data_IF_105173127819
#
_entry.id   IF_105173127819
#
_cell.length_a   1.000
_cell.length_b   1.000
_cell.length_c   1.000
_cell.angle_alpha   90.00
_cell.angle_beta   90.00
_cell.angle_gamma   90.00
#
_symmetry.space_group_name_H-M   'P 1'
#
loop_
_entity.id
_entity.type
_entity.pdbx_description
1 polymer ?
#
# COMPACT_ATOMS: atom_id res chain seq x y z
N UNK A 1 -3.92 3.21 -8.90
CA UNK A 1 -2.07 3.54 -8.77
C UNK A 1 -1.12 4.58 -7.94
N UNK A 2 -0.38 4.98 -7.01
CA UNK A 2 0.17 5.80 -6.15
C UNK A 2 0.14 7.26 -6.37
N UNK A 3 -0.19 8.05 -5.91
CA UNK A 3 -0.26 9.83 -5.57
C UNK A 3 1.38 9.95 -5.68
N UNK A 4 2.35 10.62 -6.58
CA UNK A 4 3.71 10.99 -6.04
C UNK A 4 3.48 12.51 -6.22
N UNK A 5 3.68 13.45 -5.34
CA UNK A 5 3.75 14.94 -4.91
C UNK A 5 4.26 15.66 -5.90
N UNK A 6 5.72 14.80 -5.46
CA UNK A 6 7.14 15.23 -6.06
C UNK A 6 7.14 14.92 -7.72
N UNK A 7 6.40 14.45 -7.90
CA UNK A 7 5.94 14.67 -9.93
C UNK A 7 4.75 15.14 -10.18
N UNK A 8 3.90 16.09 -9.17
CA UNK A 8 2.76 16.43 -9.98
C UNK A 8 1.88 15.07 -10.14
N UNK A 9 2.11 14.03 -9.80
CA UNK A 9 1.02 12.58 -10.73
C UNK A 9 0.03 12.82 -9.45
N UNK A 10 -1.03 12.55 -9.92
CA UNK A 10 -2.46 12.68 -9.07
C UNK A 10 -2.51 10.77 -8.52
N UNK A 11 -3.37 10.38 -7.91
CA UNK A 11 -3.41 8.90 -7.48
C UNK A 11 -3.98 8.48 -8.93
N UNK A 12 -3.81 6.95 -9.18
CA UNK A 12 -4.76 6.61 -10.51
C UNK A 12 -4.60 6.75 -11.83
N UNK A 13 -3.51 7.93 -11.87
CA UNK A 13 -2.78 7.88 -13.41
C UNK A 13 -1.33 7.42 -13.33
N UNK A 14 -0.66 7.31 -14.62
CA UNK A 14 -0.07 7.01 -14.87
C UNK A 14 1.48 7.81 -14.74
N UNK A 15 2.55 8.06 -14.07
CA UNK A 15 3.72 8.62 -14.16
C UNK A 15 4.00 9.15 -15.49
N UNK A 16 4.03 10.54 -16.04
CA UNK A 16 4.39 10.98 -16.90
C UNK A 16 5.82 10.80 -17.47
N UNK A 17 6.41 10.26 -16.56
CA UNK A 17 8.05 10.06 -16.57
C UNK A 17 7.65 8.35 -17.02
N UNK A 18 6.90 7.57 -16.83
CA UNK A 18 6.68 6.05 -17.29
C UNK A 18 6.61 6.05 -19.01
N UNK A 19 7.10 4.71 -18.92
CA UNK A 19 7.48 4.50 -20.54
C UNK A 19 6.43 3.15 -20.63
N UNK A 20 4.97 3.71 -20.86
CA UNK A 20 3.81 2.94 -21.30
C UNK A 20 4.11 1.89 -21.98
N UNK A 21 3.82 0.12 -21.85
CA UNK A 21 4.44 -0.87 -22.40
C UNK A 21 5.90 -1.31 -22.85
N UNK A 22 6.53 -1.03 -22.31
CA UNK A 22 8.02 -0.96 -22.24
C UNK A 22 8.53 -0.98 -20.69
N UNK A 23 8.16 -0.25 -20.01
CA UNK A 23 8.47 -0.42 -18.29
C UNK A 23 9.60 0.61 -18.14
N UNK A 24 10.11 0.75 -17.10
CA UNK A 24 11.23 2.15 -17.13
C UNK A 24 10.93 3.11 -16.82
N UNK A 25 11.41 4.09 -16.34
CA UNK A 25 11.05 5.72 -15.71
C UNK A 25 12.11 6.31 -16.79
N UNK A 26 11.43 7.51 -17.68
CA UNK A 26 12.43 8.29 -18.05
C UNK A 26 13.48 9.21 -17.36
N UNK A 27 13.37 9.86 -16.24
CA UNK A 27 14.19 10.34 -15.58
C UNK A 27 14.90 9.49 -14.56
N UNK A 28 14.82 8.37 -14.63
CA UNK A 28 15.25 7.09 -13.58
C UNK A 28 16.66 7.37 -12.85
N UNK A 29 17.30 8.05 -13.16
CA UNK A 29 18.93 8.47 -12.76
C UNK A 29 18.89 9.52 -11.85
N UNK A 30 17.73 10.76 -12.21
CA UNK A 30 17.45 11.67 -11.56
C UNK A 30 15.53 11.88 -11.02
N UNK A 31 15.30 10.47 -10.61
CA UNK A 31 14.59 10.91 -10.06
C UNK A 31 14.17 10.83 -8.44
N UNK A 32 12.99 11.33 -8.27
CA UNK A 32 12.44 12.20 -6.73
C UNK A 32 13.27 11.14 -5.81
N UNK A 33 13.35 11.51 -4.50
CA UNK A 33 13.86 10.59 -3.41
C UNK A 33 12.44 9.56 -3.08
N UNK A 34 11.51 9.70 -2.91
CA UNK A 34 10.16 9.08 -2.71
C UNK A 34 10.03 8.02 -3.77
N UNK A 35 10.73 8.14 -5.11
CA UNK A 35 10.63 7.29 -6.12
C UNK A 35 11.54 6.52 -5.87
N UNK A 36 12.63 6.60 -4.84
CA UNK A 36 13.65 5.87 -5.22
C UNK A 36 13.35 5.41 -3.51
N UNK A 37 12.86 5.97 -2.55
CA UNK A 37 12.40 5.00 -1.43
C UNK A 37 11.26 3.94 -1.54
N UNK A 38 10.41 4.33 -3.28
CA UNK A 38 9.06 3.16 -2.48
C UNK A 38 10.25 1.66 -3.65
N UNK A 39 9.32 0.52 -2.91
CA UNK A 39 9.30 -0.87 -3.15
C UNK A 39 7.96 -1.36 -3.12
N UNK A 40 8.07 -2.25 -4.26
CA UNK A 40 6.88 -2.91 -4.40
C UNK A 40 6.83 -3.97 -4.06
N UNK A 41 6.17 -4.67 -3.39
CA UNK A 41 6.30 -6.15 -2.73
C UNK A 41 6.99 -7.39 -3.63
N UNK A 42 6.48 -6.99 -4.86
CA UNK A 42 6.86 -7.98 -6.05
C UNK A 42 8.30 -8.00 -6.02
N UNK A 43 9.28 -6.87 -5.89
CA UNK A 43 10.55 -6.73 -5.88
C UNK A 43 11.16 -7.26 -5.00
N UNK A 44 10.51 -7.01 -3.59
CA UNK A 44 11.24 -7.34 -2.68
C UNK A 44 10.92 -8.54 -1.41
N UNK A 45 10.05 -9.70 -2.43
CA UNK A 45 9.74 -10.91 -1.68
C UNK A 45 9.62 -11.95 -2.68
N UNK A 46 10.94 -12.63 -3.09
CA UNK A 46 10.25 -13.72 -3.82
C UNK A 46 9.53 -14.53 -4.23
N UNK A 47 8.73 -14.77 -2.93
CA UNK A 47 7.28 -15.27 -2.79
C UNK A 47 6.36 -14.93 -4.43
N UNK A 48 6.62 -14.02 -4.48
CA UNK A 48 5.56 -13.40 -5.60
C UNK A 48 6.47 -13.34 -7.08
N UNK A 49 5.50 -14.68 -7.53
CA UNK A 49 6.17 -15.18 -9.04
C UNK A 49 6.13 -13.33 -9.79
N UNK A 50 6.10 -14.34 -11.39
CA UNK A 50 6.71 -13.56 -12.32
C UNK A 50 4.89 -12.78 -13.10
N UNK A 51 4.12 -13.88 -12.43
CA UNK A 51 2.73 -12.98 -12.96
C UNK A 51 2.53 -12.00 -11.87
N UNK A 52 3.05 -11.71 -10.73
CA UNK A 52 2.40 -10.15 -10.03
C UNK A 52 3.58 -9.19 -10.62
N UNK A 53 4.44 -9.67 -11.64
CA UNK A 53 4.70 -7.87 -12.18
C UNK A 53 3.91 -7.03 -12.50
N UNK A 54 4.21 -5.79 -11.61
CA UNK A 54 2.93 -4.99 -12.08
C UNK A 54 2.40 -4.54 -13.21
N UNK A 55 3.20 -4.31 -14.43
CA UNK A 55 3.49 -4.53 -15.79
C UNK A 55 2.12 -5.48 -16.07
N UNK A 56 1.81 -6.82 -15.62
CA UNK A 56 1.09 -7.94 -16.01
C UNK A 56 0.02 -8.23 -15.27
N UNK A 57 0.39 -8.01 -13.89
CA UNK A 57 -1.39 -8.06 -12.88
C UNK A 57 -1.81 -6.94 -12.80
N UNK A 58 -1.61 -5.95 -13.10
CA UNK A 58 -1.77 -4.12 -13.18
C UNK A 58 -2.51 -3.68 -11.53
N UNK A 59 -1.63 -4.51 -11.26
CA UNK A 59 -1.21 -4.33 -9.41
C UNK A 59 -0.09 -3.60 -8.72
N UNK A 60 -0.39 -3.02 -7.87
CA UNK A 60 0.99 -2.39 -6.77
C UNK A 60 0.81 -2.94 -5.62
N UNK A 61 1.37 -4.00 -5.11
CA UNK A 61 1.76 -4.22 -3.66
C UNK A 61 2.29 -3.18 -2.70
N UNK A 62 2.05 -2.67 -1.90
CA UNK A 62 2.83 -2.44 -0.78
C UNK A 62 2.24 -2.88 0.68
N UNK A 63 3.14 -3.33 1.17
CA UNK A 63 3.25 -3.28 3.12
C UNK A 63 3.39 -1.72 3.62
N UNK A 64 2.34 -1.39 4.57
CA UNK A 64 2.39 -0.12 4.80
C UNK A 64 1.50 0.04 6.38
N UNK A 65 1.78 1.04 6.99
CA UNK A 65 1.25 0.98 8.58
C UNK A 65 -0.54 1.97 7.95
N UNK A 66 -1.72 1.23 8.35
CA UNK A 66 -2.65 1.86 8.37
C UNK A 66 -3.40 1.89 9.40
N UNK A 67 -4.15 3.47 9.23
CA UNK A 67 -4.64 3.97 10.97
C UNK A 67 -5.83 2.96 10.96
N UNK A 68 -6.70 2.51 9.91
CA UNK A 68 -7.66 2.13 10.25
C UNK A 68 -7.80 0.74 10.21
N UNK A 69 -6.40 0.28 10.64
CA UNK A 69 -6.16 -0.96 11.53
C UNK A 69 -5.34 -0.72 13.09
N UNK A 70 -5.59 0.49 13.16
CA UNK A 70 -5.02 0.69 14.77
C UNK A 70 -3.32 1.13 14.88
N UNK A 71 -2.63 1.35 13.17
CA UNK A 71 -1.50 1.60 12.80
C UNK A 71 -0.83 -0.03 12.26
N UNK A 72 -1.42 -0.87 12.56
CA UNK A 72 -0.92 -2.29 12.42
C UNK A 72 -0.59 -2.28 10.60
N UNK A 73 0.33 -3.01 10.58
CA UNK A 73 0.75 -3.19 8.63
C UNK A 73 -0.28 -4.06 8.38
N UNK A 74 -0.32 -3.64 6.80
CA UNK A 74 -1.19 -4.39 6.24
C UNK A 74 -0.92 -4.44 4.88
N UNK A 75 -1.18 -5.50 3.86
CA UNK A 75 -0.97 -5.16 2.49
C UNK A 75 -2.26 -4.46 1.75
N UNK A 76 -1.58 -3.32 1.14
CA UNK A 76 -2.42 -2.71 0.38
C UNK A 76 -2.23 -3.34 -1.54
N UNK A 77 -3.10 -3.59 -1.85
CA UNK A 77 -3.12 -4.16 -3.14
C UNK A 77 -3.83 -2.67 -4.35
N UNK A 78 -3.16 -1.75 -4.97
CA UNK A 78 -3.31 -0.59 -5.88
C UNK A 78 -3.86 -1.15 -7.34
N UNK A 79 -5.14 -1.00 -7.51
CA UNK A 79 -5.53 -1.89 -8.41
C UNK A 79 -5.99 -0.25 -9.83
N UNK A 80 -4.82 -0.82 -11.31
CA UNK A 80 -5.11 0.06 -12.35
C UNK A 80 -6.94 -0.22 -12.65
N UNK A 81 -7.27 0.58 -12.63
CA UNK A 81 -8.84 1.14 -13.23
C UNK A 81 -9.02 0.70 -14.64
N UNK A 82 -8.03 0.19 -15.32
CA UNK A 82 -8.08 -0.21 -16.82
C UNK A 82 -8.66 -1.90 -16.37
N UNK A 83 -8.66 -2.23 -15.58
CA UNK A 83 -8.29 -3.73 -14.86
C UNK A 83 -8.97 -3.91 -13.55
N UNK A 84 -10.32 -3.18 -13.19
CA UNK A 84 -10.63 -3.58 -11.91
C UNK A 84 -11.23 -4.31 -11.16
N UNK A 85 -11.22 -5.52 -12.16
CA UNK A 85 -11.60 -7.20 -11.52
C UNK A 85 -10.15 -8.25 -11.35
N UNK A 86 -9.19 -7.70 -11.67
CA UNK A 86 -8.17 -8.49 -11.62
C UNK A 86 -7.78 -9.12 -10.77
N UNK A 87 -7.50 -7.96 -9.66
CA UNK A 87 -7.73 -9.06 -8.11
C UNK A 87 -8.26 -10.56 -7.79
N UNK A 88 -9.54 -10.32 -8.61
CA UNK A 88 -10.47 -11.07 -8.16
C UNK A 88 -9.82 -12.94 -8.88
N UNK A 89 -8.79 -12.53 -9.83
CA UNK A 89 -8.79 -13.78 -10.93
C UNK A 89 -7.88 -14.74 -10.08
N UNK A 90 -8.25 -16.07 -9.94
CA UNK A 90 -8.25 -17.36 -8.67
C UNK A 90 -6.66 -17.34 -8.27
N UNK A 91 -5.16 -16.64 -9.40
CA UNK A 91 -4.36 -16.97 -9.13
C UNK A 91 -3.48 -15.60 -8.26
N UNK A 92 -4.48 -14.71 -8.22
CA UNK A 92 -4.15 -13.38 -7.49
C UNK A 92 -5.01 -13.67 -6.27
N UNK A 93 -6.14 -13.74 -6.25
CA UNK A 93 -6.76 -13.84 -4.98
C UNK A 93 -6.46 -15.09 -3.77
N UNK A 94 -6.18 -16.17 -4.60
CA UNK A 94 -6.26 -17.19 -3.86
C UNK A 94 -4.67 -16.70 -2.75
N UNK A 95 -3.75 -16.02 -3.21
CA UNK A 95 -2.73 -15.83 -2.49
C UNK A 95 -2.90 -14.23 -1.71
N UNK A 96 -3.56 -13.40 -2.03
CA UNK A 96 -4.59 -12.52 -1.41
C UNK A 96 -4.91 -12.93 0.00
N UNK A 97 -5.99 -13.90 -0.60
CA UNK A 97 -6.41 -14.87 0.77
C UNK A 97 -5.40 -15.43 2.08
N UNK A 98 -4.26 -15.96 1.51
CA UNK A 98 -3.78 -16.59 2.34
C UNK A 98 -2.95 -15.55 2.95
N UNK A 99 -2.26 -14.74 2.92
CA UNK A 99 -1.75 -12.94 3.28
C UNK A 99 -2.39 -12.93 4.09
N UNK A 100 -4.07 -12.95 3.64
CA UNK A 100 -5.13 -12.48 4.78
C UNK A 100 -5.22 -13.19 6.39
N UNK A 101 -4.49 -14.14 6.40
CA UNK A 101 -4.40 -14.95 7.46
C UNK A 101 -3.27 -14.51 8.40
N UNK A 102 -2.55 -13.39 8.16
CA UNK A 102 -1.03 -13.24 8.48
C UNK A 102 -1.38 -11.91 9.09
N UNK A 103 -2.25 -11.03 7.72
CA UNK A 103 -2.13 -9.24 8.32
C UNK A 103 -3.57 -9.08 7.23
N UNK A 104 -3.74 -7.62 7.59
CA UNK A 104 -4.87 -7.37 6.98
C UNK A 104 -4.33 -7.26 5.21
N UNK A 105 -5.43 -7.35 4.30
CA UNK A 105 -5.47 -7.38 3.14
C UNK A 105 -6.51 -6.23 2.39
N UNK A 106 -5.70 -5.44 1.97
CA UNK A 106 -6.74 -4.08 1.43
C UNK A 106 -6.55 -3.80 -0.13
N UNK A 107 -7.98 -4.26 -0.98
CA UNK A 107 -7.57 -3.61 -2.22
C UNK A 107 -8.21 -2.40 -2.63
N UNK A 108 -7.43 -1.47 -3.19
CA UNK A 108 -7.92 -0.22 -3.33
C UNK A 108 -8.09 -0.26 -4.86
N UNK A 109 -9.44 0.29 -5.65
CA UNK A 109 -9.92 0.63 -7.10
C UNK A 109 -10.15 1.84 -7.20
N UNK A 110 -9.78 2.76 -7.77
CA UNK A 110 -9.94 4.39 -7.66
C UNK A 110 -10.04 4.24 -6.33
N UNK A 111 -11.74 5.10 -5.76
CA UNK A 111 -11.64 5.25 -4.61
C UNK A 111 -12.62 4.11 -4.04
N UNK A 112 -12.70 3.02 -4.06
CA UNK A 112 -13.40 1.75 -3.49
C UNK A 112 -12.62 0.96 -2.80
N UNK A 113 -12.97 0.80 -1.87
CA UNK A 113 -11.67 -0.18 -0.80
C UNK A 113 -12.72 -1.39 -0.31
N UNK A 114 -11.87 -1.96 -0.31
CA UNK A 114 -12.26 -3.68 -0.37
C UNK A 114 -11.29 -4.72 0.41
N UNK A 115 -11.63 -5.25 1.74
CA UNK A 115 -10.90 -5.75 2.71
C UNK A 115 -11.07 -7.52 2.39
N UNK A 116 -10.13 -8.05 2.01
CA UNK A 116 -10.13 -9.98 2.04
C UNK A 116 -9.80 -10.02 3.27
N UNK A 117 -10.86 -11.23 3.73
CA UNK A 117 -11.05 -12.35 4.62
C UNK A 117 -9.95 -13.29 4.95
N UNK A 118 -9.55 -13.91 5.66
CA UNK A 118 -8.68 -15.72 5.67
C UNK A 118 -9.93 -16.41 4.99
N UNK A 119 -11.27 -16.41 5.63
CA UNK A 119 -12.28 -17.11 4.66
C UNK A 119 -12.21 -16.78 3.64
N UNK A 120 -11.82 -16.13 2.48
CA UNK A 120 -12.14 -15.80 1.17
C UNK A 120 -13.26 -14.58 1.23
N UNK A 121 -13.83 -14.19 2.62
CA UNK A 121 -14.68 -13.29 2.60
C UNK A 121 -14.67 -11.81 1.50
N UNK A 122 -15.21 -10.96 1.23
CA UNK A 122 -14.88 -9.95 0.66
C UNK A 122 -16.05 -8.67 1.05
N UNK A 123 -15.79 -7.56 2.05
CA UNK A 123 -16.17 -6.62 2.69
C UNK A 123 -15.88 -4.92 1.67
N UNK A 124 -16.77 -4.58 0.98
CA UNK A 124 -16.40 -3.17 0.58
C UNK A 124 -16.28 -2.43 2.00
N UNK A 125 -15.39 -1.49 2.44
CA UNK A 125 -15.54 -0.78 3.51
C UNK A 125 -15.07 1.13 2.92
N UNK A 126 -16.06 1.84 3.79
CA UNK A 126 -15.18 3.07 3.50
C UNK A 126 -14.22 3.53 3.90
N UNK A 127 -13.02 4.29 3.58
CA UNK A 127 -11.64 4.81 4.41
C UNK A 127 -12.04 5.65 5.18
N UNK A 128 -11.65 5.94 6.13
CA UNK A 128 -11.46 6.87 7.04
C UNK A 128 -11.59 8.26 6.30
N UNK A 129 -12.53 8.89 6.67
CA UNK A 129 -12.66 10.48 6.40
C UNK A 129 -11.01 10.98 6.52
N UNK A 130 -11.16 12.43 5.73
CA UNK A 130 -10.24 13.28 6.10
C UNK A 130 -9.34 14.21 7.48
N UNK A 131 -11.47 14.61 8.32
CA UNK A 131 -11.01 14.17 9.36
C UNK A 131 -10.82 13.68 10.51
N UNK A 132 -11.40 12.13 10.03
CA UNK A 132 -10.98 10.97 11.37
C UNK A 132 -9.46 10.57 10.94
N UNK A 133 -9.01 11.17 9.85
CA UNK A 133 -7.64 10.88 9.62
C UNK A 133 -6.60 11.89 10.35
N UNK A 134 -6.63 12.82 10.18
CA UNK A 134 -6.32 14.42 10.86
C UNK A 134 -6.64 14.11 12.68
N UNK A 135 -7.75 13.51 12.88
CA UNK A 135 -7.85 13.18 14.50
C UNK A 135 -6.61 11.68 14.88
N UNK A 136 -6.86 11.23 14.31
CA UNK A 136 -5.73 10.06 14.36
C UNK A 136 -4.54 10.31 14.75
N UNK A 137 -4.02 10.76 13.42
CA UNK A 137 -2.55 11.56 13.48
C UNK A 137 -2.17 12.39 14.86
N UNK A 138 -3.45 13.46 15.50
CA UNK A 138 -2.94 14.04 16.47
C UNK A 138 -2.90 13.62 17.97
N UNK A 139 -4.13 12.23 17.43
CA UNK A 139 -3.52 11.03 18.60
C UNK A 139 -2.51 10.64 18.88
N UNK A 140 -1.93 10.06 17.67
CA UNK A 140 -0.53 9.07 17.31
C UNK A 140 0.32 10.62 18.05
N UNK A 141 0.11 11.60 17.58
CA UNK A 141 1.61 12.73 17.63
C UNK A 141 1.32 12.81 19.47
N UNK A 142 0.07 12.87 19.54
CA UNK A 142 0.23 12.77 21.22
C UNK A 142 0.69 11.85 22.11
N UNK A 143 0.67 10.47 21.65
CA UNK A 143 1.09 9.72 22.09
C UNK A 143 2.82 9.63 21.93
N UNK A 144 3.20 10.01 20.82
CA UNK A 144 4.29 9.86 20.98
C UNK A 144 5.44 10.63 21.88
N UNK A 145 4.86 11.64 21.56
CA UNK A 145 4.97 12.82 23.32
C UNK A 145 5.34 12.36 24.51
N UNK A 146 4.55 11.75 24.67
CA UNK A 146 4.21 11.36 25.76
C UNK A 146 5.34 10.21 26.22
N UNK A 147 5.59 9.36 25.16
CA UNK A 147 6.31 7.90 25.31
C UNK A 147 8.01 8.71 25.74
N UNK A 148 7.93 9.67 24.74
CA UNK A 148 9.72 10.45 24.64
C UNK A 148 9.48 11.27 26.09
N UNK A 149 8.13 11.39 26.73
CA UNK A 149 8.75 11.97 27.85
C UNK A 149 8.80 10.82 29.20
N UNK A 150 8.57 9.82 28.92
CA UNK A 150 8.91 8.62 29.96
C UNK A 150 10.83 7.99 29.60
N UNK A 151 10.99 7.82 31.01
CA UNK A 151 12.29 7.74 31.08
C UNK A 151 12.90 6.35 30.14
N UNK A 152 13.33 6.03 29.11
CA UNK A 152 14.20 4.97 28.75
C UNK A 152 14.79 4.39 29.58
N UNK A 153 14.65 2.84 30.21
CA UNK A 153 15.49 2.17 30.83
C UNK A 153 15.74 2.65 32.33
N UNK A 154 16.02 1.78 32.94
CA UNK A 154 16.96 1.70 34.41
C UNK A 154 18.16 1.37 33.99
N UNK A 155 19.10 2.28 34.29
CA UNK A 155 20.78 1.76 33.86
C UNK A 155 20.84 0.88 35.36
N UNK A 156 20.92 -0.26 34.65
CA UNK A 156 21.15 -1.13 36.56
C UNK A 156 21.95 -2.30 35.84
N UNK A 157 23.13 -2.35 36.28
CA UNK A 157 24.23 -2.65 36.20
C UNK A 157 24.48 -3.91 35.66
#
# INVERSE_FOLDING_TARGET
>A
LLEIGATDKPADQWCPHCRPGKGGCTIYDRRPSVCRGFFCQWLIDDSFGPEWQPLRCRMVLEVRRMQSFDGHYALAVNVDQSRPQIWREPVYFQRLKAIASEMPVVVAVGFRFFRIFSTGAVEEYEPPSAEELEQARNEYRAKCKQDEDQPRWPTSC
#
